data_IF_156708827417
#
_entry.id   IF_156708827417
#
_cell.length_a   1.000
_cell.length_b   1.000
_cell.length_c   1.000
_cell.angle_alpha   90.00
_cell.angle_beta   90.00
_cell.angle_gamma   90.00
#
_symmetry.space_group_name_H-M   'P 1'
#
loop_
_entity.id
_entity.type
_entity.pdbx_description
1 polymer ?
#
# COMPACT_ATOMS: atom_id res chain seq x y z
N UNK A 1 21.57 -9.86 -36.86
CA UNK A 1 20.36 -10.93 -37.56
C UNK A 1 19.96 -11.00 -36.39
N UNK A 2 18.66 -10.48 -37.24
CA UNK A 2 17.23 -10.25 -36.01
C UNK A 2 16.78 -11.55 -35.89
N UNK A 3 16.85 -12.22 -34.94
CA UNK A 3 16.69 -13.44 -34.24
C UNK A 3 14.46 -13.47 -34.16
N UNK A 4 14.21 -14.99 -34.50
CA UNK A 4 13.10 -15.17 -34.41
C UNK A 4 12.46 -14.69 -32.99
N UNK A 5 13.27 -14.78 -32.22
CA UNK A 5 12.85 -13.96 -30.70
C UNK A 5 12.53 -12.77 -30.91
N UNK A 6 13.39 -11.95 -31.20
CA UNK A 6 13.66 -10.50 -31.82
C UNK A 6 11.96 -10.03 -32.42
N UNK A 7 11.80 -11.23 -33.31
CA UNK A 7 10.24 -11.18 -34.12
C UNK A 7 9.41 -10.79 -33.39
N UNK A 8 9.20 -12.10 -32.24
CA UNK A 8 8.11 -12.39 -31.44
C UNK A 8 7.85 -11.14 -30.75
N UNK A 9 8.44 -10.48 -30.12
CA UNK A 9 9.18 -9.77 -28.71
C UNK A 9 8.48 -8.00 -29.87
N UNK A 10 9.01 -7.77 -30.63
CA UNK A 10 8.40 -6.76 -31.67
C UNK A 10 6.98 -6.76 -32.40
N UNK A 11 5.99 -8.20 -32.03
CA UNK A 11 5.03 -8.21 -33.02
C UNK A 11 3.53 -8.34 -31.99
N UNK A 12 3.02 -7.13 -32.30
CA UNK A 12 2.13 -6.87 -31.67
C UNK A 12 0.94 -7.38 -31.42
N UNK A 13 0.62 -8.41 -32.27
CA UNK A 13 -0.47 -9.52 -32.25
C UNK A 13 -0.20 -10.57 -31.16
N UNK A 14 1.69 -10.79 -31.31
CA UNK A 14 1.61 -11.68 -29.96
C UNK A 14 1.24 -10.74 -28.58
N UNK A 15 1.32 -10.09 -27.87
CA UNK A 15 1.45 -8.22 -27.30
C UNK A 15 -0.01 -8.62 -27.29
N UNK A 16 -1.16 -8.22 -27.78
CA UNK A 16 -2.38 -7.94 -27.73
C UNK A 16 -3.21 -9.37 -27.68
N UNK A 17 -2.61 -10.78 -27.68
CA UNK A 17 -3.05 -12.14 -27.49
C UNK A 17 -2.96 -12.52 -26.42
N UNK A 18 -1.59 -12.28 -25.40
CA UNK A 18 -1.14 -12.01 -24.75
C UNK A 18 -2.04 -11.44 -23.43
N UNK A 19 -2.37 -9.90 -23.40
CA UNK A 19 -3.22 -9.24 -23.14
C UNK A 19 -4.77 -9.36 -23.02
N UNK A 20 -5.22 -10.04 -24.08
CA UNK A 20 -6.59 -10.84 -24.26
C UNK A 20 -6.66 -11.69 -23.04
N UNK A 21 -5.79 -12.69 -23.57
CA UNK A 21 -5.70 -13.84 -22.67
C UNK A 21 -5.69 -13.55 -20.98
N UNK A 22 -5.33 -12.53 -20.60
CA UNK A 22 -5.11 -11.83 -19.17
C UNK A 22 -6.46 -11.18 -18.65
N UNK A 23 -7.10 -10.69 -19.76
CA UNK A 23 -8.19 -9.40 -19.54
C UNK A 23 -9.20 -10.67 -19.92
N UNK A 24 -8.94 -12.04 -20.52
CA UNK A 24 -10.29 -13.03 -20.25
C UNK A 24 -10.14 -13.40 -19.17
N UNK A 25 -9.24 -13.79 -17.95
CA UNK A 25 -9.14 -14.28 -16.65
C UNK A 25 -9.28 -13.40 -15.73
N UNK A 26 -9.01 -12.16 -16.04
CA UNK A 26 -9.59 -10.88 -15.32
C UNK A 26 -11.20 -10.67 -15.20
N UNK A 27 -11.24 -10.69 -16.30
CA UNK A 27 -13.24 -10.67 -16.56
C UNK A 27 -14.00 -12.37 -15.92
N UNK A 28 -13.43 -13.18 -16.12
CA UNK A 28 -13.81 -14.59 -15.71
C UNK A 28 -14.05 -14.50 -13.80
N UNK A 29 -12.86 -14.13 -13.67
CA UNK A 29 -12.84 -13.48 -11.95
C UNK A 29 -13.94 -13.16 -11.40
N UNK A 30 -14.27 -11.78 -12.07
CA UNK A 30 -14.99 -11.13 -11.87
C UNK A 30 -16.07 -11.53 -11.87
N UNK A 31 -16.75 -12.26 -12.84
CA UNK A 31 -17.73 -12.90 -13.06
C UNK A 31 -18.21 -13.80 -12.52
N UNK A 32 -17.50 -14.72 -11.54
CA UNK A 32 -17.94 -15.94 -10.95
C UNK A 32 -17.56 -15.78 -9.14
N UNK A 33 -16.62 -14.67 -8.94
CA UNK A 33 -16.82 -14.17 -7.59
C UNK A 33 -16.97 -12.62 -7.10
N UNK A 34 -17.67 -12.11 -7.81
CA UNK A 34 -18.28 -10.81 -7.71
C UNK A 34 -16.95 -9.88 -7.55
N UNK A 35 -17.36 -8.75 -6.65
CA UNK A 35 -16.02 -7.86 -6.50
C UNK A 35 -15.13 -8.62 -5.67
N UNK A 36 -14.21 -9.50 -5.49
CA UNK A 36 -13.08 -10.22 -5.47
C UNK A 36 -12.06 -9.28 -5.61
N UNK A 37 -11.75 -8.08 -5.34
CA UNK A 37 -10.16 -7.44 -5.52
C UNK A 37 -9.17 -7.37 -4.80
N UNK A 38 -8.27 -8.36 -5.34
CA UNK A 38 -7.10 -8.57 -4.15
C UNK A 38 -5.62 -8.03 -5.20
N UNK A 39 -4.52 -8.16 -3.86
CA UNK A 39 -3.57 -7.51 -4.61
C UNK A 39 -3.05 -8.22 -5.96
N UNK A 40 -3.04 -9.31 -6.28
CA UNK A 40 -2.80 -10.71 -7.35
C UNK A 40 -3.73 -9.89 -8.53
N UNK A 41 -5.01 -10.04 -8.42
CA UNK A 41 -6.03 -9.10 -9.55
C UNK A 41 -5.53 -8.10 -10.40
N UNK A 42 -5.07 -7.06 -8.67
CA UNK A 42 -4.93 -5.81 -9.19
C UNK A 42 -3.31 -5.99 -10.10
N UNK A 43 -2.66 -6.54 -9.95
CA UNK A 43 -1.21 -6.90 -10.46
C UNK A 43 -1.17 -7.52 -11.98
N UNK A 44 -2.27 -8.59 -11.79
CA UNK A 44 -2.60 -8.68 -13.23
C UNK A 44 -3.21 -7.32 -14.23
N UNK A 45 -4.44 -6.91 -13.71
CA UNK A 45 -4.87 -5.75 -14.57
C UNK A 45 -4.05 -5.03 -14.85
N UNK A 46 -2.84 -3.70 -13.81
CA UNK A 46 -1.63 -3.52 -14.27
C UNK A 46 -0.34 -3.90 -15.60
N UNK A 47 -0.53 -5.12 -15.60
CA UNK A 47 0.58 -6.11 -16.07
C UNK A 47 0.03 -6.37 -17.74
N UNK A 48 -0.69 -6.86 -17.85
CA UNK A 48 -1.93 -6.61 -18.75
C UNK A 48 -2.49 -5.70 -19.60
N UNK A 49 -2.85 -4.44 -18.89
CA UNK A 49 -2.97 -3.32 -19.35
C UNK A 49 -1.52 -2.65 -19.98
N UNK A 50 -0.82 -3.11 -19.51
CA UNK A 50 0.82 -2.33 -19.53
C UNK A 50 1.32 -3.24 -20.82
N UNK A 51 1.07 -4.05 -21.30
CA UNK A 51 1.41 -5.16 -21.92
C UNK A 51 0.42 -4.35 -23.38
N UNK A 52 -1.01 -4.17 -23.21
CA UNK A 52 -1.56 -3.73 -24.28
C UNK A 52 -1.57 -2.50 -24.93
N UNK A 53 -1.29 -1.59 -23.77
CA UNK A 53 -1.30 0.03 -23.79
C UNK A 53 0.29 -0.04 -24.64
N UNK A 54 1.17 -0.78 -24.56
CA UNK A 54 2.93 -0.12 -24.76
C UNK A 54 2.73 -1.37 -26.79
N UNK A 55 2.08 -1.53 -26.59
CA UNK A 55 1.70 -2.28 -28.31
C UNK A 55 2.22 -3.11 -28.30
N UNK A 56 4.14 -3.70 -28.24
CA UNK A 56 4.93 -5.03 -27.83
C UNK A 56 4.98 -5.27 -26.73
N UNK A 57 5.72 -6.62 -26.55
CA UNK A 57 6.83 -6.92 -25.31
C UNK A 57 8.22 -6.15 -25.19
N UNK A 58 8.56 -6.21 -25.91
CA UNK A 58 9.80 -5.38 -26.04
C UNK A 58 9.24 -3.65 -25.96
N UNK A 59 8.59 -3.06 -26.46
CA UNK A 59 8.49 -1.47 -25.94
C UNK A 59 8.09 -1.41 -24.27
N UNK A 60 6.87 -2.30 -23.69
CA UNK A 60 7.05 -2.70 -22.10
C UNK A 60 7.91 -3.37 -21.49
N UNK A 61 8.91 -4.00 -21.92
CA UNK A 61 9.86 -4.12 -21.20
C UNK A 61 10.85 -3.28 -20.95
N UNK A 62 11.13 -2.18 -22.08
CA UNK A 62 11.76 -1.40 -22.28
C UNK A 62 11.64 -0.32 -21.15
N UNK A 63 9.89 -0.03 -21.08
CA UNK A 63 9.53 1.06 -20.47
C UNK A 63 9.64 0.82 -19.06
N UNK A 64 9.64 -0.72 -18.34
CA UNK A 64 10.07 -1.11 -17.17
C UNK A 64 10.97 -0.73 -16.79
N UNK A 65 11.84 -0.84 -18.08
CA UNK A 65 13.64 -0.98 -17.33
C UNK A 65 13.71 0.59 -17.14
N UNK A 66 12.92 1.53 -17.95
CA UNK A 66 13.49 3.16 -17.83
C UNK A 66 12.58 3.53 -16.76
N UNK A 67 11.28 3.21 -16.17
CA UNK A 67 10.66 3.26 -14.26
C UNK A 67 11.52 2.95 -13.61
N UNK A 68 12.21 1.67 -13.84
CA UNK A 68 12.71 0.57 -12.65
C UNK A 68 13.72 1.82 -12.04
N UNK A 69 14.59 2.41 -12.52
CA UNK A 69 15.57 3.06 -11.63
C UNK A 69 14.29 4.27 -10.73
N UNK A 70 13.53 5.11 -10.96
CA UNK A 70 12.86 5.88 -10.22
C UNK A 70 12.13 5.21 -9.06
N UNK A 71 11.90 4.13 -8.67
CA UNK A 71 11.47 2.75 -7.82
C UNK A 71 12.59 2.08 -7.15
N UNK A 72 13.46 2.57 -7.60
CA UNK A 72 14.19 1.27 -6.98
C UNK A 72 14.56 0.60 -5.36
N UNK A 73 14.54 1.65 -5.14
CA UNK A 73 14.18 1.49 -3.65
C UNK A 73 13.06 1.03 -3.09
N UNK A 74 11.91 1.39 -3.73
CA UNK A 74 10.45 0.57 -3.37
C UNK A 74 11.00 -1.05 -3.57
N UNK A 75 11.44 -1.59 -4.69
CA UNK A 75 11.99 -2.70 -4.99
C UNK A 75 12.70 -3.19 -4.06
N UNK A 76 13.23 -3.25 -3.55
CA UNK A 76 14.54 -3.09 -2.74
C UNK A 76 13.49 -3.52 -1.00
N UNK A 77 13.00 -2.01 -0.79
CA UNK A 77 12.45 -2.07 0.40
C UNK A 77 11.19 -3.46 0.66
N UNK A 78 10.75 -3.78 -0.53
CA UNK A 78 9.29 -4.89 0.07
C UNK A 78 9.32 -5.90 0.33
N UNK A 79 10.92 -6.97 -0.30
CA UNK A 79 10.88 -7.97 -0.11
C UNK A 79 11.33 -8.26 1.67
N UNK A 80 11.85 -6.96 2.23
CA UNK A 80 12.28 -6.66 3.37
C UNK A 80 10.86 -6.90 4.55
N UNK A 81 9.78 -6.27 3.65
CA UNK A 81 8.22 -5.82 4.69
C UNK A 81 7.57 -7.18 4.24
N UNK A 82 8.19 -7.72 3.05
CA UNK A 82 7.21 -9.32 3.40
C UNK A 82 7.99 -10.36 4.52
N UNK A 83 9.46 -10.09 4.22
CA UNK A 83 10.31 -10.46 5.84
C UNK A 83 9.34 -10.42 7.19
N UNK A 84 9.19 -9.47 7.49
CA UNK A 84 8.76 -8.53 8.49
C UNK A 84 6.77 -9.31 8.71
N UNK A 85 6.31 -9.02 7.65
CA UNK A 85 4.86 -9.39 7.41
C UNK A 85 4.97 -11.03 7.74
N UNK A 86 5.55 -11.81 7.57
CA UNK A 86 6.18 -13.21 7.76
C UNK A 86 6.16 -13.45 9.42
N UNK A 87 7.26 -12.99 9.98
CA UNK A 87 7.53 -12.53 11.46
C UNK A 87 6.61 -12.32 11.80
N UNK A 88 6.12 -11.22 11.64
CA UNK A 88 4.92 -10.79 12.42
C UNK A 88 3.51 -12.04 12.70
N UNK A 89 2.99 -12.53 11.60
CA UNK A 89 2.15 -12.99 11.66
C UNK A 89 2.30 -14.69 12.23
N UNK A 90 3.77 -15.04 11.82
CA UNK A 90 3.78 -16.18 12.32
C UNK A 90 4.60 -16.84 13.73
N UNK A 91 4.95 -15.57 14.38
CA UNK A 91 5.75 -15.51 15.65
C UNK A 91 4.57 -15.59 16.26
N UNK A 92 3.51 -15.07 16.54
CA UNK A 92 2.70 -15.15 17.35
C UNK A 92 2.30 -13.80 18.32
N UNK A 93 3.53 -12.52 17.19
CA UNK A 93 2.92 -10.87 17.81
C UNK A 93 1.66 -10.26 17.86
N UNK A 94 1.26 -10.40 16.60
CA UNK A 94 -0.34 -11.00 16.24
C UNK A 94 -0.98 -10.63 17.57
N UNK A 95 -1.12 -11.72 18.09
CA UNK A 95 -1.79 -11.64 19.00
C UNK A 95 -1.36 -11.06 20.81
N UNK A 96 0.15 -10.69 20.79
CA UNK A 96 0.69 -10.29 21.82
C UNK A 96 0.12 -8.73 21.48
N UNK A 97 0.79 -8.07 20.65
CA UNK A 97 0.47 -6.47 20.42
C UNK A 97 -1.25 -6.29 20.12
N UNK A 98 -2.26 -7.47 19.73
CA UNK A 98 -3.68 -6.76 20.06
C UNK A 98 -4.01 -7.17 21.06
N UNK A 99 -3.76 -7.84 22.07
CA UNK A 99 -4.10 -8.02 23.48
C UNK A 99 -3.54 -6.43 23.75
N UNK A 100 -1.86 -6.00 23.65
CA UNK A 100 -1.60 -5.19 24.17
C UNK A 100 -2.37 -3.48 24.18
N UNK A 101 -2.75 -3.34 23.08
CA UNK A 101 -3.84 -2.34 22.48
C UNK A 101 -4.82 -2.30 23.61
N UNK A 102 -5.94 -3.81 23.12
CA UNK A 102 -6.75 -3.77 23.94
C UNK A 102 -6.68 -3.47 25.66
N UNK A 103 -6.05 -3.70 26.28
CA UNK A 103 -5.45 -3.65 28.01
C UNK A 103 -5.60 -2.03 28.30
N UNK A 104 -5.45 -1.81 26.90
CA UNK A 104 -4.97 0.45 27.12
C UNK A 104 -6.41 0.65 26.84
N UNK A 105 -7.24 0.31 26.40
CA UNK A 105 -8.00 0.76 25.31
C UNK A 105 -9.59 0.34 26.03
N UNK A 106 -9.78 1.79 26.09
CA UNK A 106 -11.62 1.67 26.27
C UNK A 106 -12.55 1.40 24.89
N UNK A 107 -13.82 1.18 24.38
CA UNK A 107 -14.82 1.47 23.03
C UNK A 107 -14.32 2.59 22.40
N UNK A 108 -14.07 3.58 23.43
CA UNK A 108 -14.49 5.04 22.39
C UNK A 108 -12.57 5.35 22.35
N UNK A 109 -12.00 4.81 23.49
CA UNK A 109 -10.62 5.26 22.73
C UNK A 109 -10.03 4.77 21.68
N UNK A 110 -10.14 3.02 21.59
CA UNK A 110 -9.57 2.41 20.99
C UNK A 110 -9.01 3.28 19.43
N UNK A 111 -9.93 3.46 18.85
CA UNK A 111 -9.85 3.52 17.34
C UNK A 111 -9.01 5.02 17.43
N UNK A 112 -8.87 5.67 18.43
CA UNK A 112 -7.59 6.78 18.53
C UNK A 112 -6.25 5.79 18.83
N UNK A 113 -6.09 4.91 19.79
CA UNK A 113 -5.12 3.96 19.86
C UNK A 113 -5.10 3.24 18.34
N UNK A 114 -5.52 2.47 18.08
CA UNK A 114 -5.32 2.12 16.66
C UNK A 114 -4.25 2.90 16.03
N UNK A 115 -5.08 4.68 15.80
CA UNK A 115 -4.57 5.19 14.95
C UNK A 115 -2.82 6.10 15.41
N UNK A 116 -2.90 6.09 16.79
CA UNK A 116 -1.68 6.08 17.14
C UNK A 116 -0.63 5.12 17.18
N UNK A 117 -0.79 3.77 17.07
CA UNK A 117 0.28 2.96 17.29
C UNK A 117 0.20 2.75 15.63
N UNK A 118 -1.01 2.95 14.37
CA UNK A 118 0.10 2.63 13.38
C UNK A 118 0.74 3.83 12.83
N UNK A 119 0.45 4.99 13.27
CA UNK A 119 1.07 6.49 12.83
C UNK A 119 2.68 5.95 13.51
N UNK A 120 2.65 5.22 14.74
CA UNK A 120 4.41 4.53 14.61
C UNK A 120 5.13 3.94 14.26
N UNK A 121 3.97 2.60 13.57
CA UNK A 121 4.61 2.00 12.70
C UNK A 121 4.81 2.14 11.21
N UNK A 122 3.88 3.12 10.56
CA UNK A 122 4.42 3.89 9.40
C UNK A 122 6.00 4.65 9.50
N UNK A 123 6.08 5.15 10.80
CA UNK A 123 7.66 6.02 10.98
C UNK A 123 8.54 4.86 10.87
N UNK A 124 8.33 3.11 10.51
CA UNK A 124 9.66 2.07 10.17
C UNK A 124 8.99 2.11 9.16
N UNK A 125 7.92 1.70 8.71
CA UNK A 125 7.17 1.11 7.59
C UNK A 125 6.32 1.69 6.60
N UNK A 126 6.84 3.34 5.68
CA UNK A 126 6.35 4.35 5.34
C UNK A 126 5.55 3.75 4.09
N UNK A 127 4.99 2.79 3.55
CA UNK A 127 4.11 2.26 2.73
C UNK A 127 2.69 1.33 3.38
N UNK A 128 1.92 1.92 2.34
CA UNK A 128 0.33 1.80 2.58
C UNK A 128 -0.01 0.81 2.65
N UNK A 129 0.62 -0.01 1.49
CA UNK A 129 0.40 -1.89 1.47
C UNK A 129 1.36 -2.59 2.75
N UNK A 130 2.18 -2.17 2.87
CA UNK A 130 3.34 -2.47 3.38
C UNK A 130 2.93 -2.69 5.37
N UNK A 131 2.59 -1.16 5.71
CA UNK A 131 1.87 -1.14 6.48
C UNK A 131 0.94 -1.96 7.15
N UNK A 132 -0.01 -2.15 6.31
CA UNK A 132 -1.33 -2.74 6.19
C UNK A 132 -1.52 -4.38 6.22
N UNK A 133 -0.36 -4.63 5.95
CA UNK A 133 0.32 -6.03 5.98
C UNK A 133 0.69 -6.65 7.24
N UNK A 134 1.39 -5.33 8.19
CA UNK A 134 1.73 -5.54 9.58
C UNK A 134 0.71 -5.43 10.67
N UNK A 135 0.04 -4.06 10.36
CA UNK A 135 -0.88 -3.40 11.11
C UNK A 135 -1.79 -3.65 11.12
N UNK A 136 -2.74 -4.01 10.00
CA UNK A 136 -4.25 -4.85 9.52
C UNK A 136 -4.47 -5.89 10.33
N UNK A 137 -3.88 -6.85 10.71
CA UNK A 137 -4.03 -8.29 11.22
C UNK A 137 -4.21 -7.70 12.87
N UNK A 138 -3.52 -7.16 13.18
CA UNK A 138 -3.52 -6.87 14.90
C UNK A 138 -4.42 -5.48 15.10
N UNK A 139 -5.56 -4.48 14.21
CA UNK A 139 -5.85 -4.19 14.19
C UNK A 139 -7.57 -4.72 14.26
N UNK A 140 -8.01 -5.62 13.29
CA UNK A 140 -8.87 -6.29 12.94
C UNK A 140 -8.96 -6.96 14.25
N UNK A 141 -7.79 -7.98 14.59
CA UNK A 141 -7.72 -8.72 15.75
C UNK A 141 -8.84 -8.07 17.14
N UNK A 142 -7.77 -6.53 17.42
CA UNK A 142 -7.89 -6.63 18.71
C UNK A 142 -9.76 -5.64 18.70
N UNK A 143 -10.59 -4.92 16.88
CA UNK A 143 -11.35 -4.78 16.68
C UNK A 143 -12.84 -5.76 17.33
N UNK A 144 -12.27 -7.30 16.81
CA UNK A 144 -12.69 -8.25 17.14
C UNK A 144 -12.94 -8.67 18.69
N UNK A 145 -12.11 -8.36 19.16
CA UNK A 145 -11.58 -8.79 20.54
C UNK A 145 -12.55 -7.42 21.61
N UNK A 146 -12.51 -6.39 21.22
CA UNK A 146 -13.26 -5.21 21.91
C UNK A 146 -14.60 -5.29 21.42
N UNK A 147 -15.85 -5.77 20.68
CA UNK A 147 -16.30 -5.38 19.71
C UNK A 147 -16.64 -4.53 18.71
N UNK A 148 -15.41 -3.84 18.13
CA UNK A 148 -15.66 -2.74 17.25
C UNK A 148 -15.72 -2.69 16.06
N UNK A 149 -16.06 -1.76 15.36
CA UNK A 149 -16.12 -2.11 14.14
C UNK A 149 -14.85 -1.88 13.00
N UNK A 150 -14.58 -3.06 12.48
CA UNK A 150 -13.06 -3.04 11.62
C UNK A 150 -13.40 -2.29 10.11
N UNK A 151 -14.59 -1.52 9.98
CA UNK A 151 -14.37 -0.55 9.12
C UNK A 151 -13.81 0.49 9.76
N UNK A 152 -14.20 1.11 10.74
CA UNK A 152 -13.56 2.16 11.73
C UNK A 152 -12.03 2.34 12.06
N UNK A 153 -11.63 0.78 12.12
CA UNK A 153 -10.79 0.13 12.17
C UNK A 153 -9.52 0.23 11.38
N UNK A 154 -10.09 -0.18 10.34
CA UNK A 154 -9.30 -0.24 9.09
C UNK A 154 -9.21 1.77 8.53
N UNK A 155 -10.17 2.10 8.72
CA UNK A 155 -10.03 3.84 8.57
C UNK A 155 -8.75 4.41 9.66
N UNK A 156 -8.78 3.87 10.97
CA UNK A 156 -7.46 4.90 11.87
C UNK A 156 -6.39 3.89 11.71
N UNK A 157 -6.11 2.79 11.03
CA UNK A 157 -4.86 2.60 10.20
C UNK A 157 -4.28 3.21 9.36
N UNK A 158 -5.08 3.58 8.44
CA UNK A 158 -5.34 4.42 7.12
C UNK A 158 -4.98 5.43 7.29
N UNK A 159 -5.53 6.32 7.96
CA UNK A 159 -5.20 7.21 8.93
C UNK A 159 -3.70 7.85 9.39
N UNK A 160 -3.57 6.93 10.18
CA UNK A 160 -2.24 6.80 11.19
C UNK A 160 -1.47 6.68 9.90
N UNK A 161 -1.44 5.97 9.19
CA UNK A 161 -0.16 5.76 7.69
C UNK A 161 -0.02 6.99 7.05
N UNK A 162 -1.73 8.29 6.63
CA UNK A 162 -1.57 9.40 6.04
C UNK A 162 -0.68 10.45 7.03
N UNK A 163 -1.36 10.57 8.33
CA UNK A 163 -1.19 11.65 9.23
C UNK A 163 0.39 11.24 9.34
N UNK A 164 1.13 10.32 9.38
CA UNK A 164 2.53 10.46 9.94
C UNK A 164 3.69 10.68 8.39
N UNK A 165 2.89 10.31 7.20
CA UNK A 165 3.41 11.09 5.78
C UNK A 165 3.65 11.92 5.81
N UNK A 166 3.27 13.07 6.45
CA UNK A 166 3.67 14.58 6.45
C UNK A 166 4.93 14.47 6.84
N UNK A 167 5.34 13.89 8.11
CA UNK A 167 6.78 13.76 8.40
C UNK A 167 7.80 13.25 7.05
N UNK A 168 7.23 12.27 6.96
CA UNK A 168 8.14 11.11 5.74
C UNK A 168 8.26 11.84 4.48
N UNK A 169 8.58 12.45 3.20
CA UNK A 169 9.26 13.09 2.26
C UNK A 169 9.27 11.47 1.14
N UNK A 170 8.26 10.41 1.37
CA UNK A 170 8.68 9.17 0.61
C UNK A 170 8.07 9.48 -0.73
N UNK A 171 6.73 9.74 -0.36
CA UNK A 171 5.39 10.02 -1.26
C UNK A 171 5.90 11.46 -2.18
N UNK A 172 6.71 12.54 -1.94
CA UNK A 172 7.12 13.76 -2.19
C UNK A 172 7.86 13.06 -2.78
N UNK A 173 8.91 12.43 -3.44
CA UNK A 173 10.11 12.02 -4.03
C UNK A 173 9.86 12.73 -5.31
N UNK A 174 8.57 12.18 -5.90
CA UNK A 174 8.48 12.40 -7.19
C UNK A 174 8.07 13.88 -7.44
N UNK A 175 7.48 14.43 -6.19
CA UNK A 175 7.22 15.80 -6.63
C UNK A 175 8.52 16.96 -6.09
N UNK A 176 9.33 16.28 -5.61
CA UNK A 176 10.55 16.83 -5.52
C UNK A 176 11.70 16.94 -6.15
N UNK A 177 11.07 15.79 -7.41
CA UNK A 177 12.43 15.62 -8.30
C UNK A 177 11.71 16.81 -9.47
N UNK A 178 10.71 17.00 -9.84
CA UNK A 178 10.12 17.67 -10.70
C UNK A 178 10.32 19.35 -10.57
N UNK A 179 10.16 19.46 -9.14
CA UNK A 179 10.20 21.25 -8.47
C UNK A 179 11.49 21.49 -8.60
N UNK A 180 12.60 20.67 -7.82
CA UNK A 180 14.04 20.49 -7.88
C UNK A 180 14.09 21.17 -6.11
N UNK A 181 13.13 20.72 -5.52
CA UNK A 181 13.29 21.55 -4.17
C UNK A 181 13.58 19.79 -3.58
N UNK A 182 14.47 20.16 -2.18
CA UNK A 182 14.94 19.42 -1.46
C UNK A 182 14.20 18.76 -0.63
N UNK A 183 14.15 17.66 -0.13
CA UNK A 183 13.30 17.35 0.90
C UNK A 183 13.47 18.26 2.51
N UNK A 184 14.55 18.92 2.63
CA UNK A 184 14.84 19.96 4.03
C UNK A 184 14.00 21.16 3.53
N UNK A 185 13.26 21.42 2.90
CA UNK A 185 13.30 22.49 2.52
C UNK A 185 11.16 22.49 2.28
N UNK A 186 10.59 21.40 2.94
CA UNK A 186 9.38 21.14 2.73
C UNK A 186 9.05 20.41 4.38
N UNK A 187 9.80 19.73 4.58
CA UNK A 187 9.45 19.39 5.64
C UNK A 187 8.80 19.68 6.92
N UNK A 188 9.56 20.57 7.23
CA UNK A 188 9.05 21.34 8.26
C UNK A 188 7.99 22.15 8.49
N UNK A 189 7.74 22.69 7.03
CA UNK A 189 6.25 22.93 6.75
C UNK A 189 5.08 21.96 6.88
N UNK A 190 5.51 20.47 6.43
CA UNK A 190 4.86 19.01 6.48
C UNK A 190 4.69 19.01 7.94
N UNK A 191 5.50 19.25 8.58
CA UNK A 191 5.60 18.52 9.89
C UNK A 191 4.45 19.65 10.45
N UNK A 192 4.55 20.67 10.76
CA UNK A 192 3.88 21.96 11.44
C UNK A 192 2.28 21.69 11.21
N UNK A 193 1.81 20.91 9.84
CA UNK A 193 0.98 20.96 9.53
C UNK A 193 0.36 19.28 10.02
N UNK A 194 1.18 18.56 10.34
CA UNK A 194 1.02 17.17 10.65
C UNK A 194 0.81 17.54 12.09
N UNK A 195 1.45 18.44 12.90
CA UNK A 195 1.28 18.82 14.42
C UNK A 195 -0.70 19.11 14.40
N UNK A 196 -0.93 20.08 13.59
CA UNK A 196 -2.28 20.58 13.43
C UNK A 196 -3.65 19.66 13.13
N UNK A 197 -3.08 18.56 12.55
CA UNK A 197 -3.82 17.67 11.09
C UNK A 197 -4.12 16.71 12.83
N UNK A 198 -3.38 16.46 13.51
CA UNK A 198 -3.76 15.74 14.53
C UNK A 198 -5.05 15.81 15.24
N UNK A 199 -5.63 17.06 15.66
CA UNK A 199 -7.10 16.74 15.90
C UNK A 199 -8.14 16.80 15.05
N UNK A 200 -7.69 16.98 13.82
CA UNK A 200 -8.89 16.26 12.83
C UNK A 200 -9.30 15.57 12.34
N UNK A 201 -7.65 14.38 12.71
CA UNK A 201 -7.80 13.26 12.62
C UNK A 201 -8.47 12.29 14.13
N UNK A 202 -7.73 12.97 14.70
CA UNK A 202 -8.63 12.53 16.34
C UNK A 202 -9.79 12.58 16.56
N UNK A 203 -10.50 13.35 16.68
CA UNK A 203 -11.68 14.09 17.13
C UNK A 203 -12.83 13.34 16.31
N UNK A 204 -13.14 13.37 14.96
CA UNK A 204 -13.62 12.11 14.80
C UNK A 204 -13.32 10.36 14.79
N UNK A 205 -12.30 9.93 15.23
CA UNK A 205 -11.95 8.63 15.91
C UNK A 205 -12.51 8.42 17.04
N UNK A 206 -12.56 9.87 17.92
CA UNK A 206 -13.02 9.71 19.08
C UNK A 206 -14.60 9.80 19.64
N UNK A 207 -15.38 10.57 18.07
CA UNK A 207 -16.60 11.24 18.41
C UNK A 207 -17.64 10.62 17.78
N UNK A 208 -17.02 10.62 16.41
CA UNK A 208 -18.07 10.20 15.44
C UNK A 208 -18.33 9.02 15.01
N UNK A 209 -19.66 8.67 15.21
CA UNK A 209 -20.19 7.23 15.42
C UNK A 209 -19.74 6.21 13.71
N UNK A 210 -19.42 5.06 13.92
CA UNK A 210 -19.23 4.28 12.58
C UNK A 210 -20.63 4.23 12.23
#
# INVERSE_FOLDING_TARGET
MVTVGDRMNNSKIIALLLAALGFTYIYYHFSTKGFSLDLNIVNAIFFFAGIALHGTMADYVQAVKDATPGVSGVIFQFPLYAGIMGMVRYSGLVDVFSAAIVSISTLNTFYLWTFISSSIVNLFVPSGGGQWAVQGPIAMKSAEMMGASYIKSALAVAYGNTWTNMLQPFWAIALLGITGLKARDVIGYATAVMILSFVVFAIPLLFLPV
#
